data_IF_908641204580
#
_entry.id   IF_908641204580
#
_cell.length_a   1.000
_cell.length_b   1.000
_cell.length_c   1.000
_cell.angle_alpha   90.00
_cell.angle_beta   90.00
_cell.angle_gamma   90.00
#
_symmetry.space_group_name_H-M   'P 1'
#
loop_
_entity.id
_entity.type
_entity.pdbx_description
1 polymer ?
#
# COMPACT_ATOMS: atom_id res chain seq x y z
N UNK A 1 42.64 11.83 -6.80
CA UNK A 1 41.08 11.89 -6.71
C UNK A 1 40.51 11.69 -7.45
N UNK A 2 40.66 11.23 -9.01
CA UNK A 2 40.06 11.09 -10.20
C UNK A 2 38.97 10.17 -10.55
N UNK A 3 39.83 8.76 -9.96
CA UNK A 3 38.67 7.30 -9.90
C UNK A 3 37.68 7.19 -9.21
N UNK A 4 37.24 7.91 -8.05
CA UNK A 4 35.72 7.66 -7.41
C UNK A 4 34.51 7.81 -8.02
N UNK A 5 34.97 9.31 -8.78
CA UNK A 5 33.50 9.59 -9.74
C UNK A 5 32.84 8.50 -10.18
N UNK A 6 33.79 7.63 -10.94
CA UNK A 6 33.04 6.52 -11.71
C UNK A 6 32.08 5.61 -10.90
N UNK A 7 32.55 5.49 -9.81
CA UNK A 7 32.05 4.30 -8.43
C UNK A 7 30.91 5.06 -8.15
N UNK A 8 30.57 6.35 -8.22
CA UNK A 8 29.60 7.41 -6.90
C UNK A 8 28.33 6.70 -8.46
N UNK A 9 28.60 7.10 -9.22
CA UNK A 9 27.67 6.65 -10.31
C UNK A 9 26.90 5.57 -10.55
N UNK A 10 28.04 4.61 -10.26
CA UNK A 10 27.02 3.31 -10.53
C UNK A 10 26.65 2.69 -9.39
N UNK A 11 27.08 3.17 -8.05
CA UNK A 11 25.96 2.77 -7.02
C UNK A 11 24.78 3.74 -7.13
N UNK A 12 24.72 4.69 -7.89
CA UNK A 12 23.38 5.61 -7.80
C UNK A 12 22.38 4.65 -8.86
N UNK A 13 22.82 3.88 -9.73
CA UNK A 13 21.71 3.11 -10.73
C UNK A 13 21.53 1.78 -9.84
N UNK A 14 21.73 1.40 -8.58
CA UNK A 14 21.03 0.64 -7.93
C UNK A 14 20.17 0.59 -6.98
N UNK A 15 19.82 2.09 -6.98
CA UNK A 15 18.56 2.56 -6.14
C UNK A 15 17.23 2.63 -6.87
N UNK A 16 17.29 1.93 -7.61
CA UNK A 16 15.73 1.71 -8.52
C UNK A 16 14.78 0.72 -7.75
N UNK A 17 14.08 1.02 -7.10
CA UNK A 17 12.98 0.36 -6.09
C UNK A 17 12.47 -1.06 -7.23
N UNK A 18 12.78 -2.56 -7.21
CA UNK A 18 11.99 -3.01 -8.24
C UNK A 18 10.36 -3.62 -7.92
N UNK A 19 10.15 -3.18 -9.23
CA UNK A 19 8.46 -3.79 -9.61
C UNK A 19 8.89 -4.99 -9.43
N UNK A 20 7.67 -6.06 -8.65
CA UNK A 20 7.62 -7.33 -8.99
C UNK A 20 5.87 -7.90 -9.58
N UNK A 21 5.92 -8.84 -10.09
CA UNK A 21 4.70 -9.13 -10.60
C UNK A 21 3.88 -9.66 -9.74
N UNK A 22 2.50 -8.97 -9.81
CA UNK A 22 1.45 -9.09 -9.01
C UNK A 22 1.28 -10.86 -8.39
N UNK A 23 1.73 -11.47 -7.19
CA UNK A 23 1.39 -12.75 -7.03
C UNK A 23 1.21 -12.58 -5.34
N UNK A 24 0.60 -13.43 -4.77
CA UNK A 24 0.51 -13.56 -3.26
C UNK A 24 2.23 -13.68 -2.76
N UNK A 25 2.98 -14.57 -3.21
CA UNK A 25 4.12 -14.22 -2.69
C UNK A 25 4.95 -13.63 -2.91
N UNK A 26 5.11 -12.66 -3.98
CA UNK A 26 5.41 -11.18 -3.71
C UNK A 26 5.17 -10.00 -2.98
N UNK A 27 3.55 -10.20 -2.91
CA UNK A 27 2.64 -9.21 -1.77
C UNK A 27 3.37 -10.04 -0.60
N UNK A 28 3.17 -11.04 -0.26
CA UNK A 28 3.51 -11.35 1.13
C UNK A 28 5.41 -10.97 1.77
N UNK A 29 5.94 -11.10 0.34
CA UNK A 29 7.47 -10.92 0.59
C UNK A 29 7.29 -9.67 0.80
N UNK A 30 6.92 -8.80 0.49
CA UNK A 30 6.43 -7.22 1.02
C UNK A 30 6.17 -7.13 2.45
N UNK A 31 5.04 -7.35 2.87
CA UNK A 31 4.53 -7.99 4.23
C UNK A 31 5.69 -8.53 5.54
N UNK A 32 6.59 -9.06 5.05
CA UNK A 32 7.73 -9.68 5.70
C UNK A 32 8.72 -8.48 6.16
N UNK A 33 8.84 -7.77 5.35
CA UNK A 33 9.85 -6.81 5.72
C UNK A 33 9.35 -6.03 7.37
N UNK A 34 7.79 -6.53 7.89
CA UNK A 34 7.51 -5.28 8.76
C UNK A 34 7.92 -4.00 8.88
N UNK A 35 8.36 -3.33 7.37
CA UNK A 35 8.68 -2.32 7.42
C UNK A 35 8.00 -1.55 5.84
N UNK A 36 6.60 -1.23 5.37
CA UNK A 36 6.12 -1.05 4.05
C UNK A 36 4.97 -0.17 4.16
N UNK A 37 4.77 0.19 2.59
CA UNK A 37 3.42 0.86 2.99
C UNK A 37 2.25 0.11 1.84
N UNK A 38 1.37 0.90 1.94
CA UNK A 38 0.04 0.11 1.05
C UNK A 38 -0.36 1.91 0.55
N UNK A 39 -0.63 1.93 -0.85
CA UNK A 39 -1.31 3.03 -1.51
C UNK A 39 -2.46 2.55 -1.68
N UNK A 40 -3.83 3.04 -1.28
CA UNK A 40 -4.81 2.96 -1.98
C UNK A 40 -5.23 4.00 -2.75
N UNK A 41 -5.73 3.85 -4.54
CA UNK A 41 -5.76 4.54 -4.83
C UNK A 41 -7.15 3.92 -5.56
N UNK A 42 -7.90 4.80 -4.56
CA UNK A 42 -9.73 4.96 -5.01
C UNK A 42 -10.26 6.13 -5.73
N UNK A 43 -11.28 5.86 -6.84
CA UNK A 43 -11.87 6.73 -7.66
C UNK A 43 -11.10 8.23 -7.96
N UNK A 44 -11.23 8.04 -9.17
CA UNK A 44 -10.40 9.55 -9.42
C UNK A 44 -9.26 10.10 -8.76
N UNK A 45 -8.52 8.74 -8.92
CA UNK A 45 -7.17 9.35 -7.81
C UNK A 45 -7.39 9.80 -6.42
N UNK A 46 -8.71 9.63 -5.93
CA UNK A 46 -8.20 9.61 -4.47
C UNK A 46 -7.61 9.11 -3.39
N UNK A 47 -6.17 9.79 -2.65
CA UNK A 47 -5.11 8.59 -2.34
C UNK A 47 -5.12 8.57 -0.73
N UNK A 48 -5.18 7.37 -0.46
CA UNK A 48 -5.22 6.86 1.02
C UNK A 48 -3.34 5.79 1.02
N UNK A 49 -3.25 6.19 2.01
CA UNK A 49 -1.95 5.32 2.29
C UNK A 49 -1.73 5.11 4.06
N UNK A 50 -1.21 3.56 4.15
CA UNK A 50 -1.11 3.12 5.50
C UNK A 50 0.51 2.43 5.13
N UNK A 51 1.36 3.17 6.29
CA UNK A 51 2.80 2.84 6.53
C UNK A 51 2.65 1.87 7.56
N UNK A 52 3.52 1.15 7.60
CA UNK A 52 4.15 0.22 8.99
C UNK A 52 5.49 0.41 9.24
N UNK A 53 5.95 0.47 10.30
CA UNK A 53 6.84 0.19 10.85
C UNK A 53 6.84 0.34 12.59
N UNK A 54 7.64 -1.14 12.92
CA UNK A 54 7.46 -1.31 14.15
C UNK A 54 6.37 -1.69 15.33
N UNK A 55 5.19 -2.15 14.24
CA UNK A 55 3.94 -2.40 15.22
C UNK A 55 3.27 -0.62 15.46
N UNK A 56 3.58 0.32 15.04
CA UNK A 56 3.11 1.33 14.11
C UNK A 56 2.33 1.50 12.93
N UNK A 57 1.24 1.70 13.00
CA UNK A 57 0.41 2.32 11.75
C UNK A 57 0.41 3.95 11.58
N UNK A 58 0.93 4.10 10.15
CA UNK A 58 0.26 5.75 10.25
C UNK A 58 -0.12 5.69 9.10
N UNK A 59 -1.86 6.07 8.97
CA UNK A 59 -2.50 6.36 8.31
C UNK A 59 -2.45 7.61 7.66
N UNK A 60 -2.50 7.88 6.15
CA UNK A 60 -2.43 9.25 5.99
C UNK A 60 -4.02 9.42 4.71
N UNK A 61 -4.65 9.76 5.49
CA UNK A 61 -6.06 10.43 4.64
C UNK A 61 -6.25 11.73 3.92
N UNK A 62 -7.05 11.97 2.72
CA UNK A 62 -7.18 13.41 2.44
C UNK A 62 -6.64 14.52 3.73
N UNK A 63 -7.57 14.65 4.32
CA UNK A 63 -7.50 15.45 5.54
C UNK A 63 -6.95 15.17 7.15
N UNK A 64 -6.49 14.13 7.36
CA UNK A 64 -5.68 13.70 8.27
C UNK A 64 -4.77 12.58 8.11
N UNK A 65 -3.72 12.66 9.18
CA UNK A 65 -2.60 11.99 9.11
C UNK A 65 -3.35 11.24 10.96
N UNK A 66 -3.44 10.03 10.94
CA UNK A 66 -3.28 9.09 12.25
C UNK A 66 -2.01 8.14 12.51
N UNK A 67 -2.02 8.16 12.94
CA UNK A 67 -0.69 6.82 13.78
C UNK A 67 -1.12 6.74 15.26
N UNK A 68 -1.24 4.81 15.13
CA UNK A 68 -1.81 4.06 16.26
C UNK A 68 -0.93 2.76 16.34
N UNK A 69 -0.98 2.02 17.38
CA UNK A 69 -0.39 0.82 17.39
C UNK A 69 -1.28 0.07 16.60
N UNK A 70 -1.01 -1.35 16.45
CA UNK A 70 -1.62 -2.39 15.94
C UNK A 70 -1.40 -3.26 16.44
N UNK A 71 -2.90 -3.86 16.94
CA UNK A 71 -3.04 -5.04 17.61
C UNK A 71 -2.92 -6.32 15.91
N UNK A 72 -2.14 -7.54 16.77
CA UNK A 72 -1.88 -8.54 15.57
C UNK A 72 -3.52 -9.07 15.09
N UNK A 73 -4.43 -8.83 15.11
CA UNK A 73 -5.70 -9.15 14.27
C UNK A 73 -5.96 -7.92 13.25
N UNK A 74 -5.79 -6.56 14.05
CA UNK A 74 -5.94 -5.52 12.93
C UNK A 74 -4.88 -5.84 11.97
N UNK A 75 -3.86 -6.12 12.12
CA UNK A 75 -2.47 -6.30 10.89
C UNK A 75 -3.28 -7.16 10.27
N UNK A 76 -3.57 -8.58 10.44
CA UNK A 76 -4.17 -9.60 9.96
C UNK A 76 -5.64 -9.35 9.22
N UNK A 77 -6.37 -8.50 9.59
CA UNK A 77 -7.45 -7.70 9.10
C UNK A 77 -7.18 -6.84 7.32
N UNK A 78 -6.20 -5.84 7.99
CA UNK A 78 -5.48 -5.35 7.03
C UNK A 78 -4.84 -6.28 5.29
N UNK A 79 -3.77 -7.55 5.84
CA UNK A 79 -3.13 -8.41 4.90
C UNK A 79 -4.53 -9.01 4.32
N UNK A 80 -5.80 -9.64 5.16
CA UNK A 80 -6.94 -10.15 4.52
C UNK A 80 -7.54 -9.36 3.20
N UNK A 81 -7.39 -8.28 3.48
CA UNK A 81 -8.13 -6.73 2.72
C UNK A 81 -7.27 -6.88 1.50
N UNK A 82 -5.63 -6.89 1.75
CA UNK A 82 -5.34 -6.99 0.24
C UNK A 82 -5.37 -7.96 -0.02
N UNK A 83 -5.12 -9.35 0.16
CA UNK A 83 -5.34 -10.40 -0.36
C UNK A 83 -6.71 -10.72 -1.58
N UNK A 84 -7.58 -10.09 -0.50
CA UNK A 84 -9.41 -10.85 -1.34
C UNK A 84 -9.22 -9.92 -2.39
N UNK A 85 -8.75 -8.57 -2.23
CA UNK A 85 -8.79 -7.62 -3.37
C UNK A 85 -7.59 -7.83 -4.72
N UNK A 86 -6.41 -8.84 -4.30
CA UNK A 86 -5.88 -9.40 -5.14
C UNK A 86 -6.46 -11.29 -5.65
N UNK A 87 -7.02 -11.36 -5.11
CA UNK A 87 -7.77 -12.85 -5.73
C UNK A 87 -8.97 -12.17 -6.38
N UNK A 88 -9.44 -11.21 -6.27
CA UNK A 88 -10.75 -10.48 -7.08
C UNK A 88 -10.31 -10.02 -8.38
N UNK A 89 -9.26 -9.59 -8.78
CA UNK A 89 -8.34 -8.62 -9.62
C UNK A 89 -8.93 -8.65 -10.65
N UNK A 90 -9.22 -9.81 -11.30
CA UNK A 90 -10.02 -10.13 -12.58
C UNK A 90 -11.40 -10.52 -13.04
N UNK A 91 -11.94 -10.22 -12.04
CA UNK A 91 -13.23 -9.94 -11.86
C UNK A 91 -13.45 -8.08 -13.13
N UNK A 92 -14.37 -8.61 -13.99
CA UNK A 92 -15.25 -7.81 -15.28
C UNK A 92 -15.73 -6.45 -14.02
N UNK A 93 -15.43 -5.51 -13.63
CA UNK A 93 -15.66 -4.42 -13.62
C UNK A 93 -16.04 -3.61 -14.36
N UNK A 94 -16.61 -2.47 -14.19
CA UNK A 94 -17.04 -0.98 -14.87
C UNK A 94 -16.21 0.19 -14.75
N UNK A 95 -15.43 -0.28 -13.19
CA UNK A 95 -14.69 0.66 -12.61
C UNK A 95 -13.70 -0.18 -11.77
N UNK A 96 -12.11 0.13 -12.06
CA UNK A 96 -11.25 -0.04 -11.43
C UNK A 96 -10.26 1.29 -10.00
N UNK A 97 -10.38 0.29 -9.03
CA UNK A 97 -9.32 1.06 -8.54
C UNK A 97 -8.18 0.53 -8.05
N UNK A 98 -6.75 0.67 -7.48
CA UNK A 98 -5.51 0.26 -7.48
C UNK A 98 -4.76 0.36 -6.84
N UNK A 99 -4.35 -0.38 -6.17
CA UNK A 99 -3.46 -1.23 -4.71
C UNK A 99 -1.83 -0.83 -5.29
N UNK A 100 -0.99 -0.54 -4.37
CA UNK A 100 0.68 -0.33 -4.36
C UNK A 100 1.35 -0.96 -2.76
N UNK A 101 1.73 -1.85 -2.76
CA UNK A 101 2.22 -2.52 -1.69
C UNK A 101 3.83 -2.33 -1.91
N UNK A 102 4.17 -1.32 -0.95
CA UNK A 102 6.09 -1.38 -1.09
C UNK A 102 6.96 -1.09 -0.06
N UNK A 103 8.16 -1.13 -0.35
CA UNK A 103 9.17 -1.13 0.57
C UNK A 103 10.21 -0.29 -0.23
N UNK A 104 11.15 0.03 0.67
CA UNK A 104 12.65 0.58 -0.38
C UNK A 104 13.14 -0.25 -1.42
N UNK A 105 12.84 -1.57 -0.92
CA UNK A 105 13.66 -2.18 -2.33
C UNK A 105 12.53 -2.85 -2.99
N UNK A 106 11.64 -2.91 -2.79
CA UNK A 106 10.37 -4.12 -3.24
C UNK A 106 8.98 -3.06 -3.82
N UNK A 107 8.01 -3.47 -4.86
CA UNK A 107 7.13 -2.86 -5.27
C UNK A 107 6.37 -3.71 -5.91
N UNK A 108 4.42 -3.74 -5.53
CA UNK A 108 4.04 -4.88 -6.05
C UNK A 108 2.45 -3.97 -6.55
N UNK A 109 2.25 -3.94 -7.92
CA UNK A 109 1.53 -3.13 -8.08
C UNK A 109 0.04 -4.04 -8.85
N UNK A 110 -1.20 -3.90 -8.49
CA UNK A 110 -2.10 -4.44 -9.60
C UNK A 110 -3.57 -3.89 -9.64
N UNK A 111 -4.62 -3.88 -10.40
CA UNK A 111 -5.81 -3.49 -10.21
C UNK A 111 -6.57 -4.45 -9.53
N UNK A 112 -7.99 -3.61 -9.15
CA UNK A 112 -8.99 -4.51 -8.95
C UNK A 112 -10.41 -3.77 -8.98
N UNK A 113 -11.74 -4.37 -9.31
CA UNK A 113 -12.56 -3.79 -9.52
C UNK A 113 -12.79 -2.73 -7.53
N UNK A 114 -13.45 -2.02 -7.94
CA UNK A 114 -13.68 -0.32 -7.16
C UNK A 114 -14.50 -1.01 -6.09
N UNK A 115 -13.42 -0.52 -4.36
CA UNK A 115 -13.70 -1.26 -3.66
C UNK A 115 -14.00 0.17 -2.14
N UNK A 116 -14.32 1.25 -2.74
CA UNK A 116 -14.51 2.04 -1.80
C UNK A 116 -15.10 1.88 -0.55
N UNK A 117 -16.42 1.32 -0.56
CA UNK A 117 -17.25 0.71 0.61
C UNK A 117 -16.20 -0.21 1.36
N UNK A 118 -15.65 -1.40 0.64
CA UNK A 118 -14.71 -2.27 1.62
C UNK A 118 -13.88 -1.39 2.16
N UNK A 119 -12.92 -0.50 1.97
CA UNK A 119 -12.40 0.14 2.59
C UNK A 119 -13.14 1.09 3.44
N UNK A 120 -14.03 1.41 3.17
CA UNK A 120 -15.01 2.56 4.43
C UNK A 120 -14.79 1.35 5.50
N UNK A 121 -15.54 0.17 5.51
CA UNK A 121 -15.26 -0.97 6.34
C UNK A 121 -14.21 -1.06 6.84
N UNK A 122 -13.07 -1.47 6.18
CA UNK A 122 -12.11 -1.93 6.74
C UNK A 122 -11.27 -0.39 7.76
N UNK A 123 -11.63 0.75 7.60
CA UNK A 123 -10.92 1.83 8.11
C UNK A 123 -11.71 1.77 9.36
N UNK A 124 -13.69 1.49 9.17
CA UNK A 124 -14.50 1.46 10.46
C UNK A 124 -13.65 0.43 11.80
N UNK A 125 -13.59 -0.61 11.01
CA UNK A 125 -12.75 -1.92 12.15
C UNK A 125 -11.42 -1.51 12.32
N UNK A 126 -10.92 -0.32 11.83
CA UNK A 126 -9.70 -0.31 12.57
C UNK A 126 -9.97 1.16 13.36
N UNK A 127 -10.98 1.71 13.89
CA UNK A 127 -11.20 2.90 14.66
C UNK A 127 -10.45 3.96 13.68
N UNK A 128 -10.54 4.16 12.67
CA UNK A 128 -9.94 5.06 11.77
C UNK A 128 -11.09 5.56 11.03
N UNK A 129 -11.74 7.45 10.74
CA UNK A 129 -12.27 7.89 10.00
C UNK A 129 -12.29 7.60 8.79
N UNK A 130 -13.60 7.19 8.16
CA UNK A 130 -13.59 7.53 6.68
C UNK A 130 -13.88 9.27 6.39
N UNK A 131 -12.99 9.46 5.56
CA UNK A 131 -13.14 11.14 4.73
C UNK A 131 -13.22 11.06 3.48
N UNK A 132 -14.14 10.94 2.50
CA UNK A 132 -13.96 11.47 1.00
C UNK A 132 -13.29 12.63 0.66
N UNK A 133 -12.73 13.19 -0.02
CA UNK A 133 -12.60 14.50 -1.01
C UNK A 133 -13.26 14.67 -1.38
N UNK A 134 -14.56 13.86 -1.95
CA UNK A 134 -15.10 15.06 -2.67
C UNK A 134 -16.61 15.40 -1.85
N UNK A 135 -17.20 15.01 -0.50
CA UNK A 135 -17.87 15.74 0.17
C UNK A 135 -17.92 17.12 0.62
N UNK A 136 -17.06 18.00 -0.67
CA UNK A 136 -17.15 19.74 0.06
C UNK A 136 -18.06 20.27 -1.72
#
# INVERSE_FOLDING_TARGET
MKKILPLLVFLLLLSCQKELAATSENINAVFDTQDFSIRYVILENEEHRMSFMNNVMAYFGPEETIRKELSYDEAILINTFVQDRFQNRNQTAAKTDQLIIYNDTKKVVFETAAFEKEFETLLQQLDIPYVSAKKK
#
